data_IF_455925979149
#
_entry.id   IF_455925979149
#
_cell.length_a   1.000
_cell.length_b   1.000
_cell.length_c   1.000
_cell.angle_alpha   90.00
_cell.angle_beta   90.00
_cell.angle_gamma   90.00
#
_symmetry.space_group_name_H-M   'P 1'
#
loop_
_entity.id
_entity.type
_entity.pdbx_description
1 polymer ?
#
# COMPACT_ATOMS: atom_id res chain seq x y z
N UNK A 1 1.24 -11.99 0.00
CA UNK A 1 2.12 -10.85 -0.87
C UNK A 1 2.04 -10.42 0.53
N UNK A 2 1.81 -9.90 1.52
CA UNK A 2 2.18 -9.58 2.59
C UNK A 2 3.21 -9.52 3.39
N UNK A 3 2.85 -11.00 3.87
CA UNK A 3 4.17 -11.24 4.78
C UNK A 3 5.54 -11.39 3.95
N UNK A 4 5.54 -11.92 2.62
CA UNK A 4 6.69 -11.57 2.13
C UNK A 4 7.07 -10.30 1.90
N UNK A 5 5.86 -9.38 1.37
CA UNK A 5 6.59 -7.66 1.37
C UNK A 5 7.05 -6.90 2.71
N UNK A 6 6.27 -7.30 3.67
CA UNK A 6 6.26 -6.58 5.01
C UNK A 6 7.35 -6.42 5.72
N UNK A 7 8.35 -7.35 6.00
CA UNK A 7 9.69 -7.66 6.75
C UNK A 7 10.43 -8.13 5.27
N UNK A 8 10.38 -7.90 4.32
CA UNK A 8 11.43 -8.03 3.06
C UNK A 8 11.72 -6.61 2.06
N UNK A 9 11.08 -6.44 1.16
CA UNK A 9 11.59 -5.51 0.60
C UNK A 9 10.91 -4.11 0.94
N UNK A 10 9.90 -4.15 1.61
CA UNK A 10 9.59 -2.58 2.07
C UNK A 10 10.62 -2.72 3.51
N UNK A 11 10.39 -2.86 4.30
CA UNK A 11 11.62 -2.78 5.99
C UNK A 11 12.59 -3.42 5.15
N UNK A 12 13.37 -3.82 4.40
CA UNK A 12 14.83 -3.61 3.99
C UNK A 12 15.18 -2.44 3.26
N UNK A 13 14.00 -2.06 2.41
CA UNK A 13 14.05 -0.24 1.31
C UNK A 13 14.15 0.75 2.53
N UNK A 14 13.22 0.93 3.80
CA UNK A 14 13.32 1.96 4.74
C UNK A 14 14.72 1.59 5.18
N UNK A 15 14.97 0.35 5.93
CA UNK A 15 16.30 0.29 6.87
C UNK A 15 17.67 0.39 5.50
N UNK A 16 17.66 0.03 4.79
CA UNK A 16 18.69 0.31 3.64
C UNK A 16 19.45 1.35 3.65
N UNK A 17 18.29 2.14 3.51
CA UNK A 17 18.72 3.93 3.25
C UNK A 17 18.86 4.71 4.64
N UNK A 18 18.05 4.49 5.34
CA UNK A 18 18.96 4.67 7.28
C UNK A 18 18.05 5.72 7.37
N UNK A 19 18.54 6.88 8.08
CA UNK A 19 18.49 8.03 8.62
C UNK A 19 16.64 7.91 9.02
N UNK A 20 16.09 9.13 8.48
CA UNK A 20 14.98 9.15 8.97
C UNK A 20 13.97 8.23 8.02
N UNK A 21 14.65 7.72 7.07
CA UNK A 21 13.97 6.50 6.45
C UNK A 21 13.97 4.80 7.36
N UNK A 22 14.58 5.12 8.24
CA UNK A 22 14.33 3.70 9.50
C UNK A 22 13.06 3.91 10.05
N UNK A 23 12.65 5.18 10.57
CA UNK A 23 11.95 6.01 11.61
C UNK A 23 10.52 5.10 10.94
N UNK A 24 9.56 4.41 11.42
CA UNK A 24 8.20 3.87 11.46
C UNK A 24 7.72 5.58 10.56
N UNK A 25 7.56 6.33 12.00
CA UNK A 25 6.64 7.05 12.04
C UNK A 25 7.25 8.83 10.95
N UNK A 26 8.73 8.95 11.34
CA UNK A 26 9.34 9.86 10.51
C UNK A 26 9.34 9.90 9.09
N UNK A 27 9.77 8.29 8.48
CA UNK A 27 10.37 8.13 7.10
C UNK A 27 9.49 9.00 5.93
N UNK A 28 8.30 9.56 6.26
CA UNK A 28 7.73 9.96 4.83
C UNK A 28 8.12 11.31 4.76
N UNK A 29 8.89 11.93 5.82
CA UNK A 29 9.93 12.77 5.33
C UNK A 29 10.94 13.32 4.72
N UNK A 30 11.29 12.01 4.09
CA UNK A 30 12.60 11.88 3.20
C UNK A 30 11.85 11.30 1.90
N UNK A 31 12.01 12.48 1.32
CA UNK A 31 11.42 12.37 -0.27
C UNK A 31 11.70 10.44 -0.92
N UNK A 32 13.03 10.10 -0.83
CA UNK A 32 13.17 9.06 -0.99
C UNK A 32 11.57 7.68 -0.66
N UNK A 33 10.74 8.18 0.68
CA UNK A 33 9.91 7.03 1.03
C UNK A 33 8.84 7.02 -0.09
N UNK A 34 8.65 8.18 -1.09
CA UNK A 34 7.52 8.25 -2.13
C UNK A 34 7.96 7.35 -2.90
N UNK A 35 9.39 7.30 -3.45
CA UNK A 35 9.77 6.53 -4.52
C UNK A 35 10.05 4.89 -4.32
N UNK A 36 10.08 4.81 -3.04
CA UNK A 36 10.31 3.14 -2.29
C UNK A 36 8.60 2.84 -2.46
N UNK A 37 8.04 3.13 -1.90
CA UNK A 37 6.18 3.03 -1.72
C UNK A 37 5.93 2.55 -3.49
N UNK A 38 6.20 4.30 -4.35
CA UNK A 38 5.55 3.50 -5.53
C UNK A 38 5.83 2.38 -6.46
N UNK A 39 7.47 1.54 -5.83
CA UNK A 39 8.07 0.40 -5.96
C UNK A 39 7.30 -0.81 -5.33
N UNK A 40 6.54 -0.38 -4.30
CA UNK A 40 5.91 -1.27 -3.78
C UNK A 40 4.66 -1.78 -4.28
N UNK A 41 3.55 -0.72 -4.42
CA UNK A 41 2.72 -0.63 -5.09
C UNK A 41 2.84 -0.67 -6.41
N UNK A 42 3.58 -0.67 -7.10
CA UNK A 42 3.87 -1.44 -8.52
C UNK A 42 3.87 -2.50 -8.50
N UNK A 43 4.77 -3.45 -7.48
CA UNK A 43 4.62 -4.80 -7.11
C UNK A 43 3.10 -5.93 -6.75
N UNK A 44 2.88 -4.88 -5.29
CA UNK A 44 1.29 -5.06 -5.74
C UNK A 44 0.12 -5.13 -6.73
N UNK A 45 0.33 -4.16 -7.87
CA UNK A 45 -0.10 -4.25 -8.93
C UNK A 45 0.07 -5.53 -9.89
N UNK A 46 1.58 -5.33 -9.89
CA UNK A 46 2.10 -6.78 -10.59
C UNK A 46 1.24 -8.25 -10.04
N UNK A 47 1.28 -8.09 -8.78
CA UNK A 47 0.60 -9.13 -8.41
C UNK A 47 -0.82 -9.36 -8.08
N UNK A 48 -1.82 -8.47 -8.51
CA UNK A 48 -3.09 -8.21 -8.28
C UNK A 48 -3.39 -8.42 -10.33
N UNK A 49 -2.12 -8.02 -11.49
CA UNK A 49 -2.41 -8.21 -12.51
C UNK A 49 -2.22 -9.97 -13.33
N UNK A 50 -1.72 -10.77 -11.75
CA UNK A 50 -1.79 -11.96 -12.38
C UNK A 50 -2.79 -12.65 -12.24
N UNK A 51 -3.75 -12.68 -11.71
CA UNK A 51 -5.19 -12.41 -10.89
C UNK A 51 -6.28 -12.04 -10.73
N UNK A 52 -6.99 -11.64 -11.62
CA UNK A 52 -8.26 -10.50 -10.91
C UNK A 52 -9.01 -10.80 -10.12
N UNK A 53 -8.93 -12.08 -9.66
CA UNK A 53 -9.76 -12.62 -8.11
C UNK A 53 -8.50 -11.78 -6.99
N UNK A 54 -7.67 -11.60 -6.98
CA UNK A 54 -6.85 -11.12 -5.78
C UNK A 54 -7.01 -9.31 -5.39
N UNK A 55 -7.86 -8.32 -6.82
CA UNK A 55 -8.46 -7.48 -6.45
C UNK A 55 -9.78 -7.63 -5.06
N UNK A 56 -9.94 -8.92 -4.91
CA UNK A 56 -11.14 -8.69 -3.82
C UNK A 56 -10.76 -9.97 -2.83
N UNK A 57 -9.02 -9.74 -2.42
CA UNK A 57 -8.29 -10.41 -1.20
C UNK A 57 -7.98 -9.60 -0.49
N UNK A 58 -8.91 -9.57 0.78
CA UNK A 58 -8.14 -8.74 1.94
C UNK A 58 -8.21 -9.93 3.01
N UNK A 59 -6.90 -9.99 3.87
CA UNK A 59 -7.11 -10.35 5.19
C UNK A 59 -5.99 -9.68 6.44
N UNK A 60 -6.31 -10.02 7.41
CA UNK A 60 -6.00 -9.25 8.62
C UNK A 60 -6.66 -8.29 9.50
N UNK A 61 -6.40 -8.14 10.72
CA UNK A 61 -7.23 -7.05 11.93
C UNK A 61 -6.10 -5.57 11.50
N UNK A 62 -7.45 -4.51 12.70
CA UNK A 62 -7.75 -3.42 12.41
C UNK A 62 -6.23 -3.71 14.47
N UNK A 63 -6.32 -2.60 14.46
CA UNK A 63 -5.42 -2.28 15.41
C UNK A 63 -6.14 -2.47 16.82
N UNK A 64 -7.39 -2.75 16.77
CA UNK A 64 -8.05 -3.19 17.98
C UNK A 64 -8.86 -4.48 17.55
N UNK A 65 -8.41 -5.41 16.40
CA UNK A 65 -8.66 -6.44 16.63
C UNK A 65 -9.77 -6.62 15.30
N UNK A 66 -10.21 -5.76 15.00
CA UNK A 66 -11.87 -6.68 14.18
C UNK A 66 -10.51 -6.53 12.76
N UNK A 67 -11.58 -7.44 11.58
CA UNK A 67 -10.93 -7.71 10.47
C UNK A 67 -11.23 -6.73 9.91
N UNK A 68 -10.58 -6.36 8.92
CA UNK A 68 -10.48 -5.54 7.49
C UNK A 68 -10.98 -5.82 6.50
N UNK A 69 -11.68 -5.17 5.97
CA UNK A 69 -12.93 -6.13 4.75
C UNK A 69 -12.81 -5.07 3.53
N UNK A 70 -13.43 -5.36 2.53
CA UNK A 70 -13.44 -4.33 1.38
C UNK A 70 -14.37 -3.25 1.36
N UNK A 71 -14.91 -3.26 2.74
CA UNK A 71 -15.79 -2.43 3.02
C UNK A 71 -15.36 -1.21 4.32
N UNK A 72 -14.38 -1.41 4.48
CA UNK A 72 -13.23 -0.45 5.93
C UNK A 72 -12.65 0.79 4.67
N UNK A 73 -13.43 2.19 6.02
CA UNK A 73 -13.03 3.58 5.15
C UNK A 73 -11.32 3.82 5.38
N UNK A 74 -11.13 4.24 4.07
CA UNK A 74 -9.94 4.46 4.48
C UNK A 74 -9.70 6.22 4.15
N UNK A 75 -9.38 6.97 5.32
CA UNK A 75 -8.94 8.34 5.25
C UNK A 75 -7.82 8.90 5.64
N UNK A 76 -7.20 9.62 4.96
CA UNK A 76 -5.92 10.31 4.83
C UNK A 76 -6.06 12.21 5.87
N UNK A 77 -6.68 12.00 6.59
CA UNK A 77 -6.82 13.08 7.25
C UNK A 77 -7.19 14.50 6.64
N UNK A 78 -8.36 13.73 5.57
CA UNK A 78 -9.10 14.75 4.92
C UNK A 78 -8.58 15.48 3.67
N UNK A 79 -7.05 15.00 3.19
CA UNK A 79 -6.25 14.99 2.10
C UNK A 79 -7.22 14.89 1.05
N UNK A 80 -7.48 14.43 1.06
CA UNK A 80 -8.66 13.28 -0.30
C UNK A 80 -9.74 12.69 0.84
N UNK A 81 -10.62 12.70 -0.50
CA UNK A 81 -11.96 12.14 0.08
C UNK A 81 -11.95 10.54 0.80
N UNK A 82 -13.01 10.53 1.75
CA UNK A 82 -12.56 9.03 2.28
C UNK A 82 -13.24 8.09 0.98
N UNK A 83 -12.81 6.84 1.27
CA UNK A 83 -12.80 5.64 0.54
C UNK A 83 -13.31 4.12 1.06
N UNK A 84 -13.40 3.54 0.30
CA UNK A 84 -13.17 2.31 0.81
C UNK A 84 -11.92 1.26 0.53
N UNK A 85 -11.33 0.25 1.03
CA UNK A 85 -10.78 -0.48 0.78
C UNK A 85 -10.97 -0.69 -1.41
N UNK A 86 -11.98 -1.46 -0.85
CA UNK A 86 -12.64 -1.64 -2.61
C UNK A 86 -12.31 -0.70 -3.10
N UNK A 87 -12.31 0.69 -3.18
CA UNK A 87 -11.92 1.25 -4.30
C UNK A 87 -10.66 1.87 -4.86
N UNK A 88 -9.81 1.50 -3.78
CA UNK A 88 -8.43 1.25 -4.19
C UNK A 88 -7.27 0.28 -4.21
N UNK A 89 -7.87 -0.69 -4.55
CA UNK A 89 -7.36 -2.39 -5.08
C UNK A 89 -7.51 -2.35 -6.32
N UNK A 90 -7.76 -1.11 -7.23
CA UNK A 90 -7.64 -1.04 -8.84
C UNK A 90 -6.86 0.28 -9.00
N UNK A 91 -6.04 0.40 -9.69
CA UNK A 91 -5.07 1.42 -9.86
C UNK A 91 -5.92 1.62 -11.44
N UNK A 92 -6.34 0.91 -12.17
CA UNK A 92 -7.19 1.39 -13.35
C UNK A 92 -8.81 1.84 -12.89
N UNK A 93 -9.12 1.71 -12.13
CA UNK A 93 -10.58 2.02 -11.60
C UNK A 93 -10.87 3.83 -11.58
N UNK A 94 -11.65 4.30 -11.57
CA UNK A 94 -12.32 5.63 -11.99
C UNK A 94 -10.99 6.77 -10.84
N UNK A 95 -11.49 6.19 -9.17
CA UNK A 95 -10.44 6.33 -7.86
C UNK A 95 -9.23 6.57 -7.91
N UNK A 96 -8.47 5.85 -9.00
CA UNK A 96 -6.77 6.17 -9.17
C UNK A 96 -6.22 6.93 -10.38
N UNK A 97 -7.31 5.44 -11.46
CA UNK A 97 -6.46 6.38 -12.83
C UNK A 97 -5.56 6.11 -13.28
N UNK A 98 -4.33 4.98 -12.72
CA UNK A 98 -3.18 5.12 -12.99
C UNK A 98 -2.50 3.82 -13.42
N UNK A 99 -1.32 4.00 -14.43
CA UNK A 99 -0.66 2.55 -14.89
C UNK A 99 0.71 2.79 -14.23
N UNK A 100 1.24 1.40 -13.93
CA UNK A 100 2.50 1.58 -14.32
C UNK A 100 3.51 1.62 -15.47
N UNK A 101 4.20 1.75 -15.84
CA UNK A 101 5.14 1.37 -17.25
C UNK A 101 5.72 -0.22 -16.53
N UNK A 102 5.56 -1.26 -16.85
CA UNK A 102 6.38 -2.78 -16.37
C UNK A 102 6.97 -3.17 -17.13
#
# INVERSE_FOLDING_TARGET
MRSCSEGGPHAWGHNGIGAVMQDVFGSPSDPVFWLHHAFLDRNFRIWTNANSARLNTINGNDVSGRPITLDTTLNVYDFRPTVRVRDVMDTTATTLCYRYNY
#
